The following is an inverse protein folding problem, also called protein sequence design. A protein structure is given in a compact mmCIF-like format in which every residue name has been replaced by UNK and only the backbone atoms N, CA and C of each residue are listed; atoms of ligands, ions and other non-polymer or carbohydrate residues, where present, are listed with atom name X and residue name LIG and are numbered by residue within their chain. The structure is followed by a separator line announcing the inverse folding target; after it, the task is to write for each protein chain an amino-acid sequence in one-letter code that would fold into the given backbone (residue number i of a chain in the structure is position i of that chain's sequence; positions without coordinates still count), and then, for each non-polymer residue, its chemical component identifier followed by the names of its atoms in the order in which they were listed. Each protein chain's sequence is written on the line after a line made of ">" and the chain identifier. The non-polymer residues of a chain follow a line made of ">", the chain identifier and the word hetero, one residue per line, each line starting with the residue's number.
data_IF_036320126300
#
_entry.id   IF_036320126300
#
_cell.length_a   1.000
_cell.length_b   1.000
_cell.length_c   1.000
_cell.angle_alpha   90.00
_cell.angle_beta   90.00
_cell.angle_gamma   90.00
#
_symmetry.space_group_name_H-M   'P 1'
#
loop_
_entity.id
_entity.type
_entity.pdbx_description
1 polymer ?
#
# COMPACT_ATOMS: atom_id res chain seq x y z
N UNK A 1 -31.05 -52.18 -50.17
CA UNK A 1 -30.43 -52.52 -49.09
C UNK A 1 -29.45 -51.14 -50.06
N UNK A 2 -29.04 -49.88 -48.67
CA UNK A 2 -28.20 -48.88 -48.68
C UNK A 2 -28.02 -47.92 -49.96
N UNK A 3 -28.69 -46.69 -49.50
CA UNK A 3 -28.19 -45.37 -50.15
C UNK A 3 -27.91 -43.94 -48.69
N UNK A 4 -27.08 -43.20 -48.70
CA UNK A 4 -26.18 -42.80 -48.16
C UNK A 4 -25.90 -41.82 -47.04
N UNK A 5 -25.23 -41.04 -46.72
CA UNK A 5 -25.24 -40.46 -45.70
C UNK A 5 -24.64 -40.20 -43.96
N UNK A 6 -23.51 -40.59 -44.39
CA UNK A 6 -22.39 -39.99 -42.84
C UNK A 6 -21.10 -38.84 -43.04
N UNK A 7 -21.46 -37.89 -43.76
CA UNK A 7 -21.11 -36.81 -43.30
C UNK A 7 -21.47 -36.02 -41.68
N UNK A 8 -20.12 -36.08 -41.66
CA UNK A 8 -20.36 -35.18 -39.98
C UNK A 8 -20.21 -36.06 -39.14
N UNK A 9 -18.89 -35.90 -38.21
CA UNK A 9 -18.86 -34.90 -36.91
C UNK A 9 -17.47 -34.83 -37.26
N UNK A 10 -16.22 -33.89 -37.56
CA UNK A 10 -15.10 -33.18 -37.10
C UNK A 10 -15.71 -32.20 -36.29
N UNK A 11 -15.99 -32.46 -35.12
CA UNK A 11 -16.31 -30.99 -34.20
C UNK A 11 -15.37 -31.41 -32.63
N UNK A 12 -14.50 -32.06 -32.84
CA UNK A 12 -13.67 -32.54 -31.52
C UNK A 12 -12.85 -31.47 -31.11
N UNK A 13 -12.93 -30.39 -31.15
CA UNK A 13 -12.39 -29.07 -30.29
C UNK A 13 -12.62 -28.54 -29.70
N UNK A 14 -13.86 -27.89 -30.10
CA UNK A 14 -15.02 -26.86 -29.73
C UNK A 14 -15.64 -27.49 -28.25
N UNK A 15 -16.18 -28.63 -28.18
CA UNK A 15 -16.16 -29.01 -26.91
C UNK A 15 -15.61 -29.60 -25.34
N UNK A 16 -13.77 -29.29 -25.95
CA UNK A 16 -12.89 -28.95 -24.65
C UNK A 16 -12.65 -28.13 -24.09
N UNK A 17 -12.86 -26.99 -24.95
CA UNK A 17 -12.55 -25.83 -24.89
C UNK A 17 -13.42 -24.31 -23.72
N UNK A 18 -14.66 -25.23 -24.55
CA UNK A 18 -16.36 -24.61 -23.58
C UNK A 18 -16.21 -25.69 -22.43
N UNK A 19 -15.57 -27.26 -22.14
CA UNK A 19 -15.34 -27.33 -20.67
C UNK A 19 -14.51 -26.75 -19.89
N UNK A 20 -13.21 -26.64 -20.27
CA UNK A 20 -12.02 -26.11 -19.60
C UNK A 20 -12.70 -24.05 -19.73
N UNK A 21 -13.26 -23.60 -20.60
CA UNK A 21 -13.67 -22.12 -19.81
C UNK A 21 -14.72 -22.72 -18.90
N UNK A 22 -15.79 -23.41 -19.00
CA UNK A 22 -16.96 -24.07 -17.68
C UNK A 22 -16.18 -24.20 -16.41
N UNK A 23 -15.26 -24.92 -16.66
CA UNK A 23 -14.14 -25.84 -15.48
C UNK A 23 -13.31 -24.10 -15.11
N UNK A 24 -13.18 -23.20 -15.39
CA UNK A 24 -12.01 -22.42 -14.84
C UNK A 24 -13.11 -21.65 -14.15
N UNK A 25 -14.78 -20.98 -14.59
CA UNK A 25 -15.23 -20.14 -14.14
C UNK A 25 -15.55 -20.54 -13.24
N UNK A 26 -15.79 -21.98 -12.59
CA UNK A 26 -16.48 -22.50 -11.24
C UNK A 26 -15.07 -22.57 -10.22
N UNK A 27 -14.27 -22.66 -10.88
CA UNK A 27 -13.19 -22.59 -9.86
C UNK A 27 -12.29 -21.22 -10.17
N UNK A 28 -12.61 -19.76 -10.67
CA UNK A 28 -12.83 -18.92 -10.46
C UNK A 28 -12.62 -17.86 -9.37
N UNK A 29 -12.17 -17.24 -8.53
CA UNK A 29 -11.98 -16.78 -7.08
C UNK A 29 -12.93 -15.14 -7.42
N UNK A 30 -14.02 -14.56 -6.81
CA UNK A 30 -14.66 -13.84 -7.12
C UNK A 30 -14.21 -12.51 -7.30
N UNK A 31 -12.96 -12.35 -6.75
CA UNK A 31 -12.37 -10.91 -7.12
C UNK A 31 -11.52 -11.27 -8.27
N UNK A 32 -11.03 -12.14 -8.85
CA UNK A 32 -10.98 -12.23 -10.61
C UNK A 32 -11.66 -12.77 -11.38
N UNK A 33 -13.31 -12.80 -10.75
CA UNK A 33 -14.39 -12.85 -11.67
C UNK A 33 -14.59 -11.83 -12.27
N UNK A 34 -14.52 -10.62 -11.01
CA UNK A 34 -15.03 -9.04 -11.30
C UNK A 34 -14.32 -8.64 -12.33
N UNK A 35 -13.03 -8.73 -11.99
CA UNK A 35 -12.01 -7.77 -12.95
C UNK A 35 -12.24 -8.81 -14.27
N UNK A 36 -12.55 -9.68 -14.55
CA UNK A 36 -12.68 -10.22 -15.92
C UNK A 36 -14.02 -10.39 -16.51
N UNK A 37 -15.13 -9.70 -15.70
CA UNK A 37 -16.51 -10.02 -15.85
C UNK A 37 -17.03 -9.72 -17.21
N UNK A 38 -16.76 -8.44 -17.66
CA UNK A 38 -16.72 -7.99 -19.64
C UNK A 38 -16.27 -9.42 -20.56
N UNK A 39 -15.21 -10.16 -20.18
CA UNK A 39 -14.99 -11.34 -21.10
C UNK A 39 -15.63 -12.26 -20.87
N UNK A 40 -16.34 -12.32 -19.48
CA UNK A 40 -17.08 -13.63 -18.98
C UNK A 40 -18.47 -13.27 -20.21
N UNK A 41 -18.50 -12.02 -20.18
CA UNK A 41 -19.97 -11.48 -20.49
C UNK A 41 -19.91 -11.35 -22.13
N UNK A 42 -18.88 -11.35 -22.80
CA UNK A 42 -18.38 -11.73 -24.53
C UNK A 42 -18.96 -12.67 -24.90
N UNK A 43 -19.79 -13.18 -26.25
CA UNK A 43 -19.87 -14.11 -26.59
C UNK A 43 -18.58 -14.44 -26.88
N UNK A 44 -19.10 -16.47 -27.00
CA UNK A 44 -18.01 -17.47 -27.00
C UNK A 44 -17.92 -17.54 -28.65
N UNK A 45 -16.42 -17.19 -29.12
CA UNK A 45 -15.80 -16.95 -29.78
C UNK A 45 -15.17 -18.16 -30.33
N UNK A 46 -14.22 -18.20 -31.49
CA UNK A 46 -13.60 -20.26 -31.67
C UNK A 46 -12.58 -20.30 -29.97
N UNK A 47 -12.27 -19.71 -29.61
CA UNK A 47 -11.20 -19.98 -28.47
C UNK A 47 -11.44 -19.20 -27.11
N UNK A 48 -12.62 -19.82 -26.28
CA UNK A 48 -12.99 -18.89 -25.25
C UNK A 48 -12.34 -18.88 -23.95
N UNK A 49 -11.43 -19.95 -23.78
CA UNK A 49 -10.33 -20.37 -22.72
C UNK A 49 -9.44 -19.98 -22.75
N UNK A 50 -8.65 -19.69 -24.09
CA UNK A 50 -7.47 -19.20 -24.35
C UNK A 50 -7.56 -17.50 -24.01
N UNK A 51 -8.68 -17.02 -24.72
CA UNK A 51 -8.98 -15.48 -24.13
C UNK A 51 -9.21 -15.07 -22.39
N UNK A 52 -10.27 -15.67 -22.41
CA UNK A 52 -10.25 -15.94 -20.46
C UNK A 52 -8.65 -15.99 -19.85
N UNK A 53 -7.97 -16.92 -19.92
CA UNK A 53 -6.92 -17.02 -19.53
C UNK A 53 -5.44 -15.96 -19.76
N UNK A 54 -5.55 -15.66 -21.01
CA UNK A 54 -5.06 -14.19 -21.30
C UNK A 54 -5.10 -13.31 -20.57
N UNK A 55 -6.62 -12.64 -20.52
CA UNK A 55 -7.15 -11.40 -19.96
C UNK A 55 -6.83 -11.95 -18.28
N UNK A 56 -7.13 -13.20 -17.83
CA UNK A 56 -6.41 -13.08 -16.09
C UNK A 56 -5.27 -12.45 -16.03
N UNK A 57 -4.37 -13.35 -17.00
CA UNK A 57 -2.87 -13.35 -16.69
C UNK A 57 -3.08 -11.44 -16.76
N UNK A 58 -3.28 -11.21 -17.92
CA UNK A 58 -3.34 -9.65 -18.30
C UNK A 58 -3.73 -8.57 -17.11
N UNK A 59 -4.50 -8.81 -16.96
CA UNK A 59 -5.17 -7.71 -15.95
C UNK A 59 -4.58 -8.01 -13.80
N UNK A 60 -4.91 -9.27 -13.86
CA UNK A 60 -4.03 -9.17 -12.68
C UNK A 60 -2.69 -9.37 -12.69
N UNK A 61 -2.13 -9.25 -13.34
CA UNK A 61 -0.54 -8.99 -13.71
C UNK A 61 -0.53 -6.94 -13.56
N UNK A 62 -1.23 -6.77 -13.92
CA UNK A 62 -1.70 -5.34 -14.41
C UNK A 62 -1.89 -4.27 -13.01
N UNK A 63 -2.92 -4.79 -12.09
CA UNK A 63 -3.80 -5.18 -11.04
C UNK A 63 -2.64 -5.30 -10.35
N UNK A 64 -1.24 -6.35 -9.30
CA UNK A 64 -0.26 -6.49 -8.99
C UNK A 64 0.77 -5.66 -9.42
N UNK A 65 0.90 -4.88 -10.57
CA UNK A 65 2.19 -4.04 -10.59
C UNK A 65 1.55 -2.44 -10.22
N UNK A 66 0.26 -2.12 -10.07
CA UNK A 66 -0.45 -1.37 -9.91
C UNK A 66 -0.63 -1.07 -8.16
N UNK A 67 -0.48 -2.52 -7.46
CA UNK A 67 -0.61 -2.30 -5.70
C UNK A 67 0.78 -1.98 -5.86
N UNK A 68 1.37 -2.72 -6.06
CA UNK A 68 3.23 -3.04 -6.07
C UNK A 68 3.80 -1.23 -6.02
N UNK A 69 3.62 -0.71 -7.20
CA UNK A 69 3.26 0.74 -7.16
C UNK A 69 3.15 1.69 -6.63
N UNK A 70 1.88 1.20 -5.47
CA UNK A 70 0.71 2.13 -4.85
C UNK A 70 1.89 2.07 -3.66
N UNK A 71 2.28 0.66 -3.15
CA UNK A 71 2.61 0.30 -1.65
C UNK A 71 4.18 1.28 -2.06
N UNK A 72 4.84 0.76 -3.14
CA UNK A 72 6.60 1.75 -3.48
C UNK A 72 6.23 3.30 -3.31
N UNK A 73 4.82 3.95 -3.83
CA UNK A 73 4.70 5.78 -3.73
C UNK A 73 3.58 6.39 -3.13
N UNK A 74 2.78 5.84 -2.55
CA UNK A 74 2.02 5.91 -0.97
C UNK A 74 2.19 5.84 0.09
N UNK A 75 3.18 5.02 0.39
CA UNK A 75 3.28 4.56 2.27
C UNK A 75 4.60 5.02 2.36
N UNK A 76 4.03 6.38 3.23
CA UNK A 76 4.87 6.83 4.00
C UNK A 76 4.72 6.76 5.34
N UNK A 77 5.69 6.14 6.26
CA UNK A 77 5.43 6.04 7.13
C UNK A 77 5.00 7.31 8.30
N UNK A 78 4.91 8.35 7.88
CA UNK A 78 4.75 9.71 8.48
C UNK A 78 4.58 9.74 9.85
N UNK A 79 3.55 9.68 10.58
CA UNK A 79 3.20 9.62 12.15
C UNK A 79 2.37 8.28 12.46
N UNK A 80 2.99 7.88 11.46
CA UNK A 80 2.03 5.61 11.44
C UNK A 80 2.80 4.67 12.10
N UNK A 81 1.98 4.18 13.62
CA UNK A 81 2.61 2.82 14.02
C UNK A 81 3.55 2.22 12.98
N UNK A 82 4.70 1.76 12.96
CA UNK A 82 5.20 0.75 12.22
C UNK A 82 4.56 -0.71 11.74
N UNK A 83 3.94 -0.95 12.87
CA UNK A 83 2.72 -2.48 12.68
C UNK A 83 1.54 -1.97 11.90
N UNK A 84 0.95 -0.47 12.06
CA UNK A 84 -0.07 -0.48 10.66
C UNK A 84 0.20 -0.39 9.42
N UNK A 85 1.54 0.30 9.14
CA UNK A 85 2.71 0.28 8.71
C UNK A 85 2.26 -1.20 7.79
N UNK A 86 2.97 -2.29 8.08
CA UNK A 86 2.93 -3.94 8.14
C UNK A 86 1.81 -4.16 7.61
N UNK A 87 0.47 -4.19 8.49
CA UNK A 87 -1.00 -4.38 8.15
C UNK A 87 -1.53 -4.18 6.59
N UNK A 88 -1.39 -2.53 6.41
CA UNK A 88 -1.53 -2.03 5.61
C UNK A 88 -0.76 -2.81 4.42
N UNK A 89 0.56 -2.97 4.01
CA UNK A 89 1.46 -3.48 3.12
C UNK A 89 0.82 -5.15 3.25
N UNK A 90 0.32 -5.88 3.84
CA UNK A 90 0.18 -7.21 3.82
C UNK A 90 -1.39 -7.11 3.03
N UNK A 91 -2.00 -6.21 3.46
CA UNK A 91 -3.32 -5.65 2.86
C UNK A 91 -3.23 -5.82 1.69
N UNK A 92 -2.91 -4.92 1.18
CA UNK A 92 -2.27 -4.38 -0.62
C UNK A 92 -1.53 -5.36 -1.36
N UNK A 93 -0.64 -6.26 -0.54
CA UNK A 93 -0.56 -7.81 -1.06
C UNK A 93 -1.56 -8.71 -1.57
N UNK A 94 -2.50 -8.62 0.01
CA UNK A 94 -3.80 -9.68 -0.37
C UNK A 94 -2.88 -11.28 -0.18
N UNK A 95 -3.85 -11.63 0.79
CA UNK A 95 -3.80 -13.03 1.41
C UNK A 95 -3.04 -14.02 0.57
N UNK A 96 -3.25 -13.61 -0.71
CA UNK A 96 -2.83 -14.81 -2.24
C UNK A 96 -1.40 -14.54 -2.36
N UNK A 97 -0.85 -13.43 -2.07
CA UNK A 97 0.53 -13.01 -2.93
C UNK A 97 1.53 -12.66 -1.55
N UNK A 98 1.27 -12.94 0.10
CA UNK A 98 2.14 -13.18 0.69
C UNK A 98 3.49 -13.98 0.73
N UNK A 99 3.27 -15.35 0.27
CA UNK A 99 4.49 -16.12 0.42
C UNK A 99 5.69 -15.80 -0.76
N UNK A 100 5.28 -15.49 -1.77
CA UNK A 100 7.11 -14.90 -2.72
C UNK A 100 7.35 -13.79 -2.26
N UNK A 101 5.82 -12.64 -1.72
CA UNK A 101 6.47 -11.64 -1.51
C UNK A 101 7.27 -11.36 0.23
N UNK A 102 7.23 -12.22 1.31
CA UNK A 102 7.56 -11.83 1.98
C UNK A 102 8.86 -11.17 2.19
N UNK A 103 9.86 -11.48 1.51
CA UNK A 103 11.21 -10.99 1.88
C UNK A 103 10.96 -9.85 1.27
N UNK A 104 10.17 -9.29 0.19
CA UNK A 104 10.35 -8.13 -0.75
C UNK A 104 9.58 -7.36 0.34
N UNK A 105 8.68 -7.59 1.03
CA UNK A 105 7.72 -6.95 2.36
C UNK A 105 8.76 -6.43 3.60
N UNK A 106 9.39 -7.37 4.04
CA UNK A 106 10.52 -7.37 4.92
C UNK A 106 11.59 -6.54 4.70
N UNK A 107 11.80 -6.51 3.07
CA UNK A 107 12.65 -5.18 3.06
C UNK A 107 12.36 -3.69 2.84
N UNK A 108 10.93 -3.96 2.30
CA UNK A 108 10.55 -2.96 1.66
C UNK A 108 9.95 -1.88 3.01
N UNK A 109 9.30 -2.85 4.05
CA UNK A 109 9.17 -2.23 5.40
C UNK A 109 10.25 -1.75 6.32
N UNK A 110 11.58 -2.22 6.01
CA UNK A 110 12.86 -2.04 7.06
C UNK A 110 13.29 -0.58 6.22
N UNK A 111 12.69 -0.63 4.72
CA UNK A 111 13.56 0.57 3.96
C UNK A 111 12.38 2.00 4.66
N UNK A 112 11.54 1.70 4.96
CA UNK A 112 10.21 2.94 5.42
C UNK A 112 10.60 2.86 6.48
N UNK A 113 11.31 2.65 7.67
CA UNK A 113 11.56 3.03 8.91
C UNK A 113 12.41 3.67 9.05
N UNK A 114 12.50 4.73 10.25
CA UNK A 114 13.71 5.75 10.46
C UNK A 114 14.90 5.15 10.49
N UNK A 115 15.94 5.67 10.63
CA UNK A 115 17.32 5.32 11.09
C UNK A 115 17.33 4.65 12.07
N UNK A 116 16.97 5.77 13.03
CA UNK A 116 16.72 4.88 14.29
C UNK A 116 16.21 3.71 14.85
N UNK A 117 15.20 3.55 13.93
CA UNK A 117 14.60 2.18 14.12
C UNK A 117 15.18 1.29 13.64
N UNK A 118 15.69 1.71 12.34
CA UNK A 118 16.74 0.58 11.78
C UNK A 118 17.56 0.22 12.72
N UNK A 119 18.40 0.29 13.04
CA UNK A 119 19.73 0.87 13.82
C UNK A 119 19.02 -0.54 15.02
N UNK A 120 18.32 -0.69 15.66
CA UNK A 120 17.56 -1.32 17.00
C UNK A 120 17.33 -2.89 16.58
N UNK A 121 16.56 -2.34 15.25
CA UNK A 121 16.18 -3.64 14.76
C UNK A 121 17.33 -4.45 13.75
N UNK A 122 18.71 -3.86 13.72
CA UNK A 122 19.37 -4.19 13.50
C UNK A 122 20.44 -4.93 14.91
N UNK A 123 20.34 -4.39 15.24
CA UNK A 123 21.18 -5.06 16.92
C UNK A 123 19.92 -5.87 17.19
N UNK A 124 18.80 -6.30 16.85
CA UNK A 124 17.96 -7.03 17.71
C UNK A 124 17.88 -8.63 16.77
N UNK A 125 18.54 -8.61 15.64
CA UNK A 125 19.20 -9.50 14.81
C UNK A 125 17.79 -10.16 13.79
N UNK A 126 17.56 -11.29 13.44
CA UNK A 126 16.91 -11.75 12.24
C UNK A 126 15.11 -12.22 13.03
N UNK A 127 15.07 -11.36 13.17
CA UNK A 127 13.79 -11.28 13.57
C UNK A 127 12.92 -11.55 12.75
N UNK A 128 11.00 -12.37 13.04
CA UNK A 128 10.36 -12.14 12.05
C UNK A 128 9.44 -11.00 11.83
N UNK A 129 8.73 -10.88 10.74
CA UNK A 129 8.39 -9.43 10.55
C UNK A 129 7.08 -8.54 11.31
N UNK A 130 6.28 -9.72 12.33
CA UNK A 130 5.31 -9.48 13.12
C UNK A 130 6.38 -8.62 14.56
N UNK A 131 7.24 -9.57 14.93
CA UNK A 131 8.53 -9.36 16.16
C UNK A 131 9.04 -7.79 15.90
N UNK A 132 9.09 -7.97 14.49
CA UNK A 132 10.22 -6.58 13.83
C UNK A 132 8.87 -5.09 14.19
N UNK A 133 7.91 -5.61 13.77
CA UNK A 133 6.86 -4.79 13.84
C UNK A 133 6.36 -4.11 15.23
N UNK A 134 6.83 -4.74 16.02
CA UNK A 134 6.10 -4.64 17.44
C UNK A 134 7.41 -4.34 18.25
N UNK A 135 8.43 -4.14 17.99
CA UNK A 135 9.91 -3.89 18.24
C UNK A 135 9.67 -2.18 17.93
N UNK A 136 9.55 -2.39 16.56
CA UNK A 136 9.37 -0.74 15.88
C UNK A 136 8.39 0.18 16.72
N UNK A 137 7.19 -0.83 16.79
CA UNK A 137 6.52 0.38 17.64
C UNK A 137 6.79 1.13 18.94
N UNK A 138 7.53 0.23 19.46
CA UNK A 138 8.09 0.62 21.17
C UNK A 138 8.95 1.59 20.81
N UNK A 139 10.09 1.26 19.49
CA UNK A 139 10.91 2.35 19.31
C UNK A 139 10.26 3.62 19.07
N UNK A 140 9.42 3.62 18.16
CA UNK A 140 8.71 4.77 17.74
C UNK A 140 7.61 5.24 18.55
N UNK A 141 7.17 4.76 20.44
CA UNK A 141 6.35 5.54 21.32
C UNK A 141 7.48 5.37 21.93
N UNK A 142 9.00 5.45 21.87
CA UNK A 142 9.93 5.76 22.90
C UNK A 142 10.56 6.93 22.04
N UNK A 143 10.70 7.21 20.97
CA UNK A 143 11.14 8.25 19.99
C UNK A 143 10.25 9.53 19.21
N UNK A 144 8.80 9.25 19.92
CA UNK A 144 7.77 10.02 19.78
C UNK A 144 8.37 11.06 20.75
N UNK A 145 8.48 12.20 20.74
CA UNK A 145 8.24 12.98 22.01
C UNK A 145 7.05 12.96 22.38
N UNK A 146 7.69 12.47 23.48
CA UNK A 146 6.27 12.54 24.88
C UNK A 146 6.87 14.33 24.94
N UNK A 147 5.23 14.81 24.67
CA UNK A 147 5.52 16.46 24.70
C UNK A 147 5.69 16.97 26.51
N UNK A 148 7.25 16.36 27.16
CA UNK A 148 7.41 16.79 28.29
C UNK A 148 7.39 18.51 27.78
N UNK A 149 6.69 19.27 28.26
CA UNK A 149 7.05 21.00 27.99
C UNK A 149 8.33 21.12 28.43
N UNK A 150 9.12 21.17 27.38
CA UNK A 150 10.39 21.59 27.64
C UNK A 150 10.53 23.15 28.10
N UNK A 151 10.23 23.37 28.65
CA UNK A 151 9.92 25.05 29.80
C UNK A 151 10.58 26.04 28.46
N UNK A 152 9.58 26.26 28.05
CA UNK A 152 9.65 27.48 26.74
C UNK A 152 9.58 28.64 27.72
N UNK A 153 10.75 28.45 28.73
CA UNK A 153 11.06 30.05 29.58
C UNK A 153 11.91 30.83 28.65
N UNK A 154 12.86 30.54 27.93
CA UNK A 154 14.18 31.12 27.39
C UNK A 154 13.34 31.89 26.32
N UNK A 155 12.27 31.26 25.03
CA UNK A 155 11.84 32.01 24.47
C UNK A 155 10.57 33.28 24.98
N UNK A 156 9.52 32.71 25.89
CA UNK A 156 8.82 33.55 26.36
C UNK A 156 9.05 35.00 26.95
N UNK A 157 10.60 34.33 27.47
CA UNK A 157 11.66 35.83 28.22
C UNK A 157 11.84 36.83 26.91
N UNK A 158 12.38 35.97 25.73
CA UNK A 158 13.11 36.93 24.77
C UNK A 158 11.74 37.91 23.89
N UNK A 159 10.56 36.74 23.95
CA UNK A 159 9.05 37.45 23.45
C UNK A 159 8.67 38.41 24.08
N UNK A 160 8.90 38.60 25.61
CA UNK A 160 8.02 39.11 26.43
C UNK A 160 9.50 40.52 26.59
N UNK A 161 10.89 40.65 26.46
CA UNK A 161 11.64 41.47 25.89
C UNK A 161 11.52 42.29 24.89
N UNK A 162 11.21 41.71 23.84
CA UNK A 162 10.47 42.34 22.65
C UNK A 162 9.76 43.10 22.73
N UNK A 163 8.45 42.42 23.03
CA UNK A 163 7.35 43.61 23.40
C UNK A 163 7.71 44.71 24.84
N UNK A 164 7.86 44.58 25.54
CA UNK A 164 8.51 45.50 26.55
C UNK A 164 9.11 46.70 25.67
N UNK A 165 10.09 46.05 24.45
CA UNK A 165 10.95 47.29 23.72
C UNK A 165 10.17 47.75 23.07
N UNK A 166 8.84 47.14 22.48
CA UNK A 166 7.97 47.79 21.29
C UNK A 166 7.13 48.93 22.41
N UNK A 167 6.62 48.68 23.30
CA UNK A 167 5.91 49.56 24.21
C UNK A 167 6.98 50.67 24.29
N UNK A 168 7.96 50.93 24.74
CA UNK A 168 8.54 51.85 25.34
C UNK A 168 9.26 52.86 23.77
N UNK A 169 9.51 51.95 22.27
CA UNK A 169 9.51 52.89 21.50
C UNK A 169 8.35 53.71 21.09
N UNK A 170 6.92 52.77 21.51
CA UNK A 170 5.80 53.19 21.22
C UNK A 170 5.51 54.67 22.06
N UNK A 171 5.92 54.82 23.48
CA UNK A 171 5.99 56.03 24.35
C UNK A 171 6.83 57.02 23.74
N UNK A 172 8.29 56.38 23.32
CA UNK A 172 9.33 57.46 22.81
C UNK A 172 8.33 58.25 21.72
N UNK A 173 7.71 57.39 20.38
CA UNK A 173 7.26 58.30 19.67
C UNK A 173 6.25 58.93 19.95
N UNK A 174 5.66 58.70 21.02
CA UNK A 174 4.02 59.72 21.16
C UNK A 174 4.51 60.78 22.17
N UNK A 175 6.19 60.67 22.91
CA UNK A 175 6.35 61.73 23.21
C UNK A 175 6.92 62.90 22.73
N UNK A 176 7.10 62.61 21.30
CA UNK A 176 8.16 63.38 20.38
C UNK A 176 7.18 64.01 19.41
N UNK A 177 5.54 62.99 19.40
CA UNK A 177 4.55 63.79 18.30
C UNK A 177 3.72 64.42 19.21
N UNK A 178 4.05 64.54 20.59
CA UNK A 178 3.27 65.68 21.08
C UNK A 178 4.11 67.14 21.11
N UNK A 179 3.37 68.30 20.05
CA UNK A 179 4.08 69.31 20.14
C UNK A 179 3.17 70.31 21.15
N UNK A 180 4.02 71.11 21.82
CA UNK A 180 3.57 72.42 22.51
C UNK A 180 2.30 72.95 21.83
#
# INVERSE_FOLDING_TARGET
>A
MNSPCRSRLRSAPRHLETTRFRHLLCNLPPGVADEVADVIGAPLNDAPYQRLKQSILDRTTASESARLRHLLTHEELGDRRPSQLLNTMRQLVGASNVGPNGALLKELFLQRLPQSTRIVLAAAGDLTLDRAAELADKVHDATSPSVTPLASTAESSAVSRLETRIDQLAASIEALRTPL
#
